data_IF_225016924488
#
_entry.id   IF_225016924488
#
_cell.length_a   1.000
_cell.length_b   1.000
_cell.length_c   1.000
_cell.angle_alpha   90.00
_cell.angle_beta   90.00
_cell.angle_gamma   90.00
#
_symmetry.space_group_name_H-M   'P 1'
#
loop_
_entity.id
_entity.type
_entity.pdbx_description
1 polymer ?
#
# COMPACT_ATOMS: atom_id res chain seq x y z
N UNK A 1 4.57 27.67 0.09
CA UNK A 1 3.15 27.26 1.40
C UNK A 1 3.74 25.85 1.44
N UNK A 2 4.37 25.36 2.78
CA UNK A 2 3.99 24.07 3.12
C UNK A 2 2.73 23.76 3.06
N UNK A 3 1.91 23.22 2.42
CA UNK A 3 0.87 22.61 2.14
C UNK A 3 0.69 21.20 3.45
N UNK A 4 -0.15 21.08 4.13
CA UNK A 4 -0.42 20.23 5.27
C UNK A 4 -0.90 19.09 4.85
N UNK A 5 -1.08 17.93 4.17
CA UNK A 5 -1.62 16.57 3.71
C UNK A 5 -1.70 15.40 5.03
N UNK A 6 -2.58 15.16 5.14
CA UNK A 6 -3.15 13.95 6.06
C UNK A 6 -3.03 12.51 5.16
N UNK A 7 -2.16 11.47 6.54
CA UNK A 7 -2.25 10.77 5.69
C UNK A 7 -2.80 9.39 6.37
N UNK A 8 -4.18 9.14 5.41
CA UNK A 8 -5.06 8.25 6.47
C UNK A 8 -4.37 6.81 6.19
N UNK A 9 -3.82 6.56 7.08
CA UNK A 9 -2.87 5.55 7.26
C UNK A 9 -3.07 5.03 9.08
N UNK A 10 -3.03 3.90 9.42
CA UNK A 10 -2.81 3.52 10.80
C UNK A 10 -1.81 2.79 11.05
N UNK A 11 -1.59 2.09 9.22
CA UNK A 11 0.04 1.44 9.30
C UNK A 11 1.41 1.91 9.58
N UNK A 12 2.10 2.47 10.67
CA UNK A 12 3.25 2.79 10.82
C UNK A 12 4.61 2.57 9.66
N UNK A 13 4.72 1.54 9.27
CA UNK A 13 5.53 0.84 7.90
C UNK A 13 4.82 1.83 7.07
N UNK A 14 3.56 1.74 6.40
CA UNK A 14 3.45 2.93 5.64
C UNK A 14 3.16 3.85 5.52
N UNK A 15 3.04 4.50 6.69
CA UNK A 15 2.91 5.76 6.54
C UNK A 15 4.76 6.26 6.80
N UNK A 16 5.88 5.98 7.33
CA UNK A 16 7.32 5.82 6.70
C UNK A 16 7.55 5.89 5.82
N UNK A 17 7.46 4.54 4.46
CA UNK A 17 7.60 4.89 3.40
C UNK A 17 6.96 5.51 2.63
N UNK A 18 5.86 5.99 2.49
CA UNK A 18 4.80 7.77 2.14
C UNK A 18 5.68 8.33 2.41
N UNK A 19 5.78 9.00 3.37
CA UNK A 19 6.22 10.44 4.31
C UNK A 19 7.61 10.25 3.65
N UNK A 20 8.33 9.32 3.52
CA UNK A 20 9.85 9.51 2.81
C UNK A 20 9.97 10.16 1.29
N UNK A 21 8.79 9.61 0.85
CA UNK A 21 8.63 9.76 -0.46
C UNK A 21 7.81 11.31 -0.69
N UNK A 22 7.11 11.09 -0.15
CA UNK A 22 6.31 12.66 -0.03
C UNK A 22 6.92 14.09 0.34
N UNK A 23 7.62 13.74 1.19
CA UNK A 23 8.21 15.05 1.58
C UNK A 23 9.65 15.63 0.54
N UNK A 24 10.12 14.64 -0.32
CA UNK A 24 10.63 15.48 -1.18
C UNK A 24 10.01 15.90 -1.87
N UNK A 25 8.68 16.11 -2.38
CA UNK A 25 7.84 16.95 -2.87
C UNK A 25 7.70 18.41 -1.88
N UNK A 26 8.50 18.62 -0.68
CA UNK A 26 8.04 20.09 -0.01
C UNK A 26 6.84 20.01 0.81
N UNK A 27 6.35 18.47 0.46
CA UNK A 27 4.85 18.68 1.19
C UNK A 27 4.87 18.08 3.02
N UNK A 28 4.35 18.76 3.96
CA UNK A 28 4.03 17.97 5.40
C UNK A 28 3.13 17.50 5.72
N UNK A 29 3.55 15.81 5.56
CA UNK A 29 2.97 14.67 5.74
C UNK A 29 2.38 14.72 8.05
N UNK A 30 1.04 14.50 8.05
CA UNK A 30 0.90 14.18 9.49
C UNK A 30 -0.27 13.28 9.36
N UNK A 31 -0.35 12.41 10.69
CA UNK A 31 -1.21 10.90 10.89
C UNK A 31 -2.83 12.13 11.29
N UNK A 32 -3.97 10.94 10.94
CA UNK A 32 -4.73 11.46 12.09
C UNK A 32 -4.80 11.70 13.00
N UNK A 33 -4.23 11.09 14.05
CA UNK A 33 -3.97 10.95 14.97
C UNK A 33 -3.38 12.14 15.50
N UNK A 34 -2.78 12.79 14.95
CA UNK A 34 -1.81 14.23 15.13
C UNK A 34 -2.48 15.72 15.45
N UNK A 35 -3.99 15.08 14.67
CA UNK A 35 -5.03 15.99 14.36
C UNK A 35 -5.92 16.18 15.86
N UNK A 36 -6.42 14.31 16.34
CA UNK A 36 -7.13 13.77 17.28
C UNK A 36 -8.01 13.80 16.52
N UNK A 37 -7.97 13.08 15.01
CA UNK A 37 -8.93 12.15 14.35
C UNK A 37 -8.95 10.98 14.58
N UNK A 38 -10.05 10.59 15.38
CA UNK A 38 -10.48 8.96 15.50
C UNK A 38 -11.50 8.32 14.29
N UNK A 39 -11.35 8.70 13.19
CA UNK A 39 -12.40 8.45 12.20
C UNK A 39 -11.66 6.76 11.66
N UNK A 40 -12.52 5.79 12.02
CA UNK A 40 -12.17 4.42 11.54
C UNK A 40 -13.04 4.47 10.37
N UNK A 41 -12.76 3.91 9.25
CA UNK A 41 -13.29 3.68 7.71
C UNK A 41 -13.53 2.37 7.26
N UNK A 42 -14.39 1.67 7.36
CA UNK A 42 -14.53 0.62 6.66
C UNK A 42 -14.42 0.25 5.23
N UNK A 43 -13.36 -0.39 4.93
CA UNK A 43 -12.93 -0.84 3.73
C UNK A 43 -14.14 -1.83 3.28
N UNK A 44 -15.40 -1.03 2.44
CA UNK A 44 -16.53 -2.11 1.93
C UNK A 44 -16.22 -1.77 0.25
N UNK A 45 -15.40 -1.10 -0.05
CA UNK A 45 -14.50 -1.04 -1.72
C UNK A 45 -14.20 -2.96 -2.28
N UNK A 46 -14.38 -2.85 -3.88
CA UNK A 46 -14.36 -4.20 -4.22
C UNK A 46 -12.73 -4.05 -4.83
N UNK A 47 -12.34 -2.63 -5.10
CA UNK A 47 -11.05 -2.66 -5.33
C UNK A 47 -9.82 -1.82 -4.86
N UNK A 48 -8.70 -1.77 -4.50
CA UNK A 48 -8.12 -1.38 -4.25
C UNK A 48 -8.25 0.29 -4.18
N UNK A 49 -8.48 1.18 -5.24
CA UNK A 49 -8.72 2.11 -5.87
C UNK A 49 -10.31 2.59 -5.00
N UNK A 50 -11.35 1.83 -4.42
CA UNK A 50 -12.61 1.89 -4.01
C UNK A 50 -11.69 2.62 -2.51
N UNK A 51 -11.43 1.42 -2.01
CA UNK A 51 -10.47 1.67 -0.64
C UNK A 51 -10.10 2.82 -0.29
N UNK A 52 -9.18 3.04 -1.35
CA UNK A 52 -8.20 4.10 -0.67
C UNK A 52 -8.80 5.60 -0.90
N UNK A 53 -9.89 5.43 -2.54
CA UNK A 53 -11.20 6.42 -1.75
C UNK A 53 -11.67 7.08 -0.94
N UNK A 54 -12.68 5.93 -0.53
CA UNK A 54 -13.30 5.73 0.51
C UNK A 54 -12.37 6.70 1.82
N UNK A 55 -11.01 5.63 2.33
CA UNK A 55 -10.34 6.27 3.04
C UNK A 55 -9.81 7.98 3.33
N UNK A 56 -9.66 8.63 1.69
CA UNK A 56 -9.16 9.50 1.90
C UNK A 56 -10.53 10.67 1.97
N UNK A 57 -12.14 10.46 0.97
CA UNK A 57 -12.90 11.09 1.36
C UNK A 57 -13.16 11.55 3.14
N UNK A 58 -13.61 9.60 3.73
CA UNK A 58 -13.67 10.01 4.82
C UNK A 58 -12.63 11.19 5.97
N UNK A 59 -10.94 10.96 5.38
CA UNK A 59 -10.49 11.94 6.40
C UNK A 59 -10.18 13.43 5.94
N UNK A 60 -10.31 13.35 4.72
CA UNK A 60 -10.53 15.16 4.28
C UNK A 60 -11.90 15.47 4.34
N UNK A 61 -12.69 14.90 5.09
CA UNK A 61 -13.90 15.45 5.41
C UNK A 61 -13.95 16.20 7.19
N UNK A 62 -13.44 14.86 7.76
CA UNK A 62 -12.57 14.69 9.33
C UNK A 62 -11.66 16.17 9.58
N UNK A 63 -10.90 16.64 8.41
CA UNK A 63 -9.47 17.01 8.69
C UNK A 63 -9.74 18.78 8.05
N UNK A 64 -10.84 18.56 7.36
CA UNK A 64 -10.77 19.79 6.49
C UNK A 64 -9.15 20.14 5.78
N UNK A 65 -8.19 19.38 5.23
CA UNK A 65 -7.29 19.60 4.67
C UNK A 65 -7.27 17.89 3.78
N UNK A 66 -6.10 18.38 2.43
CA UNK A 66 -6.26 17.50 1.58
C UNK A 66 -5.76 15.67 2.43
N UNK A 67 -6.40 15.19 2.04
CA UNK A 67 -6.18 13.73 2.62
C UNK A 67 -5.36 12.55 1.72
N UNK A 68 -4.48 12.03 1.55
CA UNK A 68 -4.25 11.00 1.46
C UNK A 68 -4.05 10.00 1.69
N UNK A 69 -4.55 8.52 1.17
CA UNK A 69 -4.75 7.00 1.28
C UNK A 69 -4.27 6.64 0.25
N UNK A 70 -3.70 4.88 1.04
CA UNK A 70 -3.34 3.83 -0.21
C UNK A 70 -4.15 2.71 0.38
N UNK A 71 -4.70 2.22 -0.73
CA UNK A 71 -4.89 0.79 -0.39
C UNK A 71 -4.32 -0.12 -1.16
N UNK A 72 -3.61 -1.12 -0.60
CA UNK A 72 -2.86 -2.22 -1.60
C UNK A 72 -2.72 -4.16 -0.85
N UNK A 73 -2.65 -4.56 -1.66
CA UNK A 73 -2.82 -6.22 -1.29
C UNK A 73 -2.01 -7.23 -2.40
N UNK A 74 -1.62 -8.18 -2.20
CA UNK A 74 -1.02 -8.99 -3.11
C UNK A 74 -2.68 -10.05 -3.24
N UNK A 75 -2.35 -10.43 -4.99
CA UNK A 75 -3.04 -11.08 -5.87
C UNK A 75 -1.95 -12.18 -6.52
N UNK A 76 -2.86 -12.98 -6.03
CA UNK A 76 -1.99 -14.56 -6.13
C UNK A 76 -2.83 -14.98 -7.56
N UNK A 77 -2.60 -15.55 -8.81
CA UNK A 77 -2.94 -16.01 -9.78
C UNK A 77 -3.49 -17.46 -9.28
N UNK A 78 -2.71 -18.40 -8.95
CA UNK A 78 -3.88 -19.59 -8.50
C UNK A 78 -4.67 -19.71 -7.44
N UNK A 79 -4.97 -18.03 -6.46
CA UNK A 79 -6.20 -18.00 -5.46
C UNK A 79 -6.92 -17.51 -6.26
N UNK A 80 -6.77 -17.21 -8.02
CA UNK A 80 -7.95 -16.39 -8.71
C UNK A 80 -7.95 -14.82 -8.05
N UNK A 81 -6.85 -14.24 -7.76
CA UNK A 81 -6.25 -12.65 -7.25
C UNK A 81 -6.44 -12.83 -5.92
N UNK A 82 -6.81 -13.97 -4.87
CA UNK A 82 -6.94 -13.90 -3.26
C UNK A 82 -5.03 -14.19 -3.35
N UNK A 83 -5.20 -13.38 -1.65
CA UNK A 83 -6.53 -12.56 -0.88
C UNK A 83 -6.67 -11.21 -1.29
N UNK A 84 -6.16 -10.14 -2.47
CA UNK A 84 -6.69 -9.35 -2.97
C UNK A 84 -6.77 -7.61 -2.27
N UNK A 85 -7.93 -7.17 -1.86
CA UNK A 85 -8.16 -6.46 -0.91
C UNK A 85 -8.12 -7.09 0.57
N UNK A 86 -8.23 -8.49 0.94
CA UNK A 86 -8.54 -8.65 2.10
C UNK A 86 -6.88 -9.38 2.25
N UNK A 87 -5.80 -8.95 1.94
CA UNK A 87 -4.67 -8.79 2.18
C UNK A 87 -4.06 -8.64 3.67
N UNK A 88 -4.52 -7.83 3.81
CA UNK A 88 -4.51 -7.34 5.62
C UNK A 88 -4.83 -7.86 6.85
N UNK A 89 -6.20 -8.70 6.22
CA UNK A 89 -7.05 -9.66 7.45
C UNK A 89 -6.93 -11.13 6.53
N UNK A 90 -5.89 -11.62 5.59
CA UNK A 90 -6.18 -12.79 5.28
C UNK A 90 -5.96 -13.54 6.33
N UNK A 91 -7.15 -14.30 6.16
CA UNK A 91 -7.15 -15.53 7.67
C UNK A 91 -7.48 -15.30 9.14
N UNK A 92 -8.38 -14.03 9.23
CA UNK A 92 -8.59 -13.11 10.18
C UNK A 92 -8.12 -12.25 10.91
N UNK A 93 -8.51 -11.58 11.86
CA UNK A 93 -8.13 -10.03 12.59
C UNK A 93 -6.56 -10.64 13.66
N UNK A 94 -6.70 -12.03 13.98
CA UNK A 94 -6.28 -12.53 14.63
C UNK A 94 -4.45 -13.00 14.59
N UNK A 95 -4.74 -13.67 13.04
CA UNK A 95 -3.17 -13.52 12.46
C UNK A 95 -2.65 -12.31 12.71
N UNK A 96 -1.40 -12.54 12.95
CA UNK A 96 0.14 -11.76 12.79
C UNK A 96 0.65 -11.49 11.19
N UNK A 97 1.57 -10.57 10.49
CA UNK A 97 1.53 -11.11 9.17
C UNK A 97 2.77 -12.11 8.76
N UNK A 98 3.45 -13.18 10.28
CA UNK A 98 4.14 -14.41 9.48
C UNK A 98 2.37 -15.64 9.88
N UNK A 99 2.13 -15.56 10.67
CA UNK A 99 0.68 -16.20 10.82
C UNK A 99 -0.09 -16.60 8.92
N UNK A 100 -0.33 -14.96 8.65
CA UNK A 100 -0.92 -14.44 7.48
C UNK A 100 -0.10 -15.21 6.12
N UNK A 101 1.11 -15.06 6.02
CA UNK A 101 1.97 -15.51 4.65
C UNK A 101 2.76 -16.84 5.17
N UNK A 102 2.08 -17.50 5.87
CA UNK A 102 2.16 -19.03 6.57
C UNK A 102 1.42 -19.97 6.26
N UNK A 103 0.35 -18.98 5.97
CA UNK A 103 -1.79 -19.38 5.62
C UNK A 103 -1.35 -19.28 4.31
N UNK A 104 -0.96 -18.49 3.55
CA UNK A 104 -0.93 -18.37 2.34
C UNK A 104 -0.15 -19.84 1.40
N UNK A 105 1.29 -19.88 2.31
CA UNK A 105 1.89 -21.12 1.59
C UNK A 105 1.39 -21.86 1.87
N UNK A 106 0.20 -22.58 3.06
CA UNK A 106 0.02 -23.59 2.72
C UNK A 106 -1.36 -23.71 2.07
N UNK A 107 -2.23 -22.78 1.67
CA UNK A 107 -3.27 -22.78 0.32
C UNK A 107 -2.07 -22.74 -0.84
N UNK A 108 -0.78 -22.72 -0.85
CA UNK A 108 -0.03 -23.06 -1.91
C UNK A 108 0.20 -24.17 -2.54
N UNK A 109 0.10 -25.11 -1.46
CA UNK A 109 0.59 -26.67 -1.73
C UNK A 109 -0.15 -27.26 -2.73
N UNK A 110 0.72 -27.85 -3.34
CA UNK A 110 0.54 -28.78 -4.71
C UNK A 110 -0.07 -27.54 -5.91
N UNK A 111 -0.01 -26.00 -5.43
CA UNK A 111 -0.34 -25.25 -6.87
C UNK A 111 1.47 -25.03 -7.62
N UNK A 112 1.44 -25.52 -8.97
CA UNK A 112 2.77 -25.16 -9.38
C UNK A 112 2.71 -24.25 -10.41
N UNK A 113 1.47 -22.99 -10.47
CA UNK A 113 1.73 -21.67 -10.55
C UNK A 113 1.75 -20.83 -9.54
N UNK A 114 2.70 -20.27 -9.36
CA UNK A 114 3.47 -19.16 -8.80
C UNK A 114 3.35 -17.99 -8.89
N UNK A 115 2.90 -17.37 -9.93
CA UNK A 115 2.39 -15.93 -10.23
C UNK A 115 1.70 -15.04 -9.16
N UNK A 116 2.17 -14.62 -8.50
CA UNK A 116 1.59 -13.41 -8.20
C UNK A 116 1.82 -11.84 -8.25
N UNK A 117 1.09 -10.87 -8.32
CA UNK A 117 1.93 -9.91 -8.25
C UNK A 117 0.87 -8.53 -6.77
N UNK A 118 1.76 -7.52 -6.40
CA UNK A 118 1.41 -6.41 -5.40
C UNK A 118 0.74 -5.56 -6.18
N UNK A 119 -0.27 -5.07 -6.12
CA UNK A 119 -1.15 -3.70 -6.28
C UNK A 119 -1.07 -2.89 -5.24
N UNK A 120 -1.11 -1.22 -5.68
CA UNK A 120 -1.55 -0.60 -4.54
C UNK A 120 -2.09 0.95 -5.77
N UNK A 121 -3.33 1.14 -4.96
CA UNK A 121 -3.52 2.30 -5.15
C UNK A 121 -3.74 3.65 -4.58
N UNK A 122 -3.70 4.46 -4.80
CA UNK A 122 -2.83 5.88 -3.48
C UNK A 122 -4.29 6.98 -4.36
N UNK A 123 -4.88 7.42 -3.61
CA UNK A 123 -5.95 8.21 -3.76
C UNK A 123 -5.61 9.72 -2.75
N UNK A 124 -5.75 10.74 -3.31
CA UNK A 124 -5.66 12.10 -2.59
C UNK A 124 -6.95 12.72 -2.77
N UNK A 125 -7.83 13.43 -2.01
CA UNK A 125 -8.91 14.04 -1.67
C UNK A 125 -8.42 15.27 -1.69
N UNK A 126 -8.95 16.58 -2.16
CA UNK A 126 -8.90 18.08 -1.33
C UNK A 126 -9.88 18.72 -0.77
N UNK A 127 -10.07 19.53 -0.24
CA UNK A 127 -11.66 20.22 0.56
C UNK A 127 -12.09 21.01 -0.44
N UNK A 128 -11.60 21.08 -1.65
CA UNK A 128 -12.78 22.03 -2.71
C UNK A 128 -13.45 20.90 -3.59
N UNK A 129 -12.97 19.40 -3.51
CA UNK A 129 -13.57 18.24 -4.46
C UNK A 129 -13.06 17.71 -5.07
N UNK A 130 -11.61 18.45 -5.21
CA UNK A 130 -10.69 17.80 -6.55
C UNK A 130 -10.39 16.22 -5.88
N UNK A 131 -9.85 15.22 -6.90
CA UNK A 131 -9.37 13.98 -6.43
C UNK A 131 -8.41 13.77 -7.75
N UNK A 132 -7.07 13.06 -7.07
CA UNK A 132 -5.78 12.58 -7.41
C UNK A 132 -5.49 11.65 -7.10
N UNK A 133 -5.74 10.39 -8.47
CA UNK A 133 -5.22 9.09 -8.31
C UNK A 133 -3.85 8.61 -8.88
N UNK A 134 -3.14 7.52 -8.59
CA UNK A 134 -2.12 6.94 -9.24
C UNK A 134 -2.09 5.55 -8.40
N UNK A 135 -1.91 4.56 -8.97
CA UNK A 135 -1.92 3.06 -9.29
C UNK A 135 -0.24 2.56 -9.58
N UNK A 136 0.23 1.57 -8.91
CA UNK A 136 1.16 1.02 -9.46
C UNK A 136 1.35 -0.57 -8.96
N UNK A 137 1.70 -1.52 -9.72
CA UNK A 137 1.88 -2.90 -9.42
C UNK A 137 3.22 -3.20 -9.56
N UNK A 138 3.80 -4.40 -8.95
CA UNK A 138 4.96 -5.15 -9.32
C UNK A 138 4.45 -6.85 -8.96
N UNK A 139 4.87 -7.53 -10.76
CA UNK A 139 5.05 -8.71 -10.44
C UNK A 139 6.25 -9.56 -9.85
N UNK A 140 5.73 -10.77 -9.78
CA UNK A 140 6.66 -11.75 -8.77
C UNK A 140 5.87 -13.00 -8.82
N UNK A 141 6.52 -13.97 -7.77
CA UNK A 141 5.84 -15.40 -7.30
C UNK A 141 5.67 -15.43 -5.67
N UNK A 142 4.93 -16.84 -5.55
CA UNK A 142 5.12 -16.84 -4.04
C UNK A 142 6.40 -17.72 -3.96
N UNK A 143 7.43 -17.65 -3.23
CA UNK A 143 8.25 -18.63 -2.91
C UNK A 143 7.59 -19.88 -2.14
N UNK A 144 8.59 -20.70 -2.31
CA UNK A 144 8.04 -22.02 -1.59
C UNK A 144 8.39 -22.37 -0.02
N UNK A 145 9.34 -21.02 0.33
CA UNK A 145 9.71 -20.52 1.59
C UNK A 145 10.05 -19.46 1.91
N UNK A 146 9.68 -18.87 3.63
CA UNK A 146 9.79 -17.57 3.57
C UNK A 146 11.73 -17.10 3.20
N UNK A 147 11.75 -15.80 2.96
CA UNK A 147 13.01 -15.43 3.11
C UNK A 147 13.13 -14.37 3.73
N UNK A 148 14.39 -13.84 4.44
CA UNK A 148 14.96 -12.61 4.84
C UNK A 148 14.27 -12.31 5.65
N UNK A 149 13.99 -10.76 6.82
CA UNK A 149 13.38 -10.62 7.71
C UNK A 149 12.97 -9.32 7.53
N UNK A 150 13.71 -8.72 6.56
CA UNK A 150 12.94 -7.47 6.32
C UNK A 150 11.32 -7.01 5.90
N UNK A 151 11.35 -6.10 5.67
CA UNK A 151 10.17 -5.39 5.31
C UNK A 151 8.98 -5.75 5.99
N UNK A 152 7.32 -5.92 5.74
CA UNK A 152 6.48 -6.34 6.51
C UNK A 152 5.31 -7.18 5.41
N UNK A 153 4.17 -7.56 5.91
CA UNK A 153 2.97 -8.70 5.49
C UNK A 153 3.75 -9.55 4.97
N UNK A 154 2.96 -9.99 3.29
CA UNK A 154 3.97 -10.40 2.77
C UNK A 154 5.59 -10.82 2.32
N UNK A 155 6.12 -9.97 2.35
CA UNK A 155 7.31 -9.38 1.72
C UNK A 155 8.53 -10.69 1.80
N UNK A 156 8.33 -11.65 3.16
CA UNK A 156 9.40 -12.57 3.03
C UNK A 156 9.26 -13.97 2.33
N UNK A 157 7.79 -14.11 1.70
CA UNK A 157 7.32 -14.91 0.55
C UNK A 157 6.93 -14.45 -1.10
N UNK A 158 7.49 -12.94 -1.29
CA UNK A 158 7.22 -12.34 -2.54
C UNK A 158 8.82 -12.53 -3.21
N UNK A 159 8.58 -13.51 -3.93
CA UNK A 159 9.85 -13.50 -4.93
C UNK A 159 9.74 -12.47 -5.89
N UNK A 160 10.93 -11.63 -6.45
CA UNK A 160 11.39 -11.17 -7.27
C UNK A 160 11.71 -11.66 -8.31
N UNK A 161 11.78 -12.68 -9.52
CA UNK A 161 12.23 -13.22 -10.17
C UNK A 161 13.67 -12.79 -10.71
N UNK A 162 13.23 -11.45 -11.12
CA UNK A 162 14.45 -10.48 -11.95
C UNK A 162 15.63 -10.82 -10.94
N UNK A 163 15.57 -10.39 -9.48
CA UNK A 163 16.41 -9.82 -8.64
C UNK A 163 16.96 -11.62 -7.68
N UNK A 164 16.04 -12.67 -7.81
CA UNK A 164 16.64 -13.53 -7.26
C UNK A 164 15.86 -13.49 -6.22
N UNK A 165 15.81 -12.39 -5.40
CA UNK A 165 15.24 -12.25 -4.18
C UNK A 165 13.91 -11.57 -3.51
N UNK A 166 13.69 -12.02 -1.81
CA UNK A 166 12.39 -11.76 -1.70
C UNK A 166 12.46 -10.17 -1.46
N UNK A 167 11.19 -9.85 -0.90
CA UNK A 167 10.67 -8.27 -1.08
C UNK A 167 11.61 -8.44 0.55
N UNK A 168 11.94 -9.23 1.28
CA UNK A 168 12.44 -9.08 2.51
C UNK A 168 14.00 -9.37 2.55
N UNK A 169 14.32 -9.07 1.25
CA UNK A 169 15.67 -9.76 1.36
C UNK A 169 16.28 -8.66 0.82
N UNK A 170 15.57 -7.54 -0.10
CA UNK A 170 15.69 -5.96 -0.34
C UNK A 170 16.14 -5.02 1.08
N UNK A 171 16.70 -4.08 0.53
CA UNK A 171 16.79 -2.77 0.71
C UNK A 171 15.65 -1.79 1.13
N UNK A 172 15.38 -1.29 1.68
CA UNK A 172 14.41 -0.48 1.74
C UNK A 172 14.27 0.50 0.63
N UNK A 173 15.50 1.00 -0.13
CA UNK A 173 15.75 1.70 -1.52
C UNK A 173 15.56 0.94 -2.71
N UNK A 174 16.46 -0.30 -2.55
CA UNK A 174 15.78 -1.22 -3.63
C UNK A 174 14.26 -1.61 -3.94
N UNK A 175 13.25 -1.85 -2.60
CA UNK A 175 12.19 -2.00 -2.51
C UNK A 175 11.68 -0.87 -3.20
N UNK A 176 11.67 0.89 -2.54
CA UNK A 176 11.26 1.33 -2.79
C UNK A 176 11.07 1.83 -4.54
N UNK A 177 12.28 1.09 -5.42
CA UNK A 177 12.58 1.46 -7.03
C UNK A 177 11.46 1.02 -7.66
N UNK A 178 10.92 -0.71 -6.96
CA UNK A 178 10.59 -2.09 -8.20
C UNK A 178 9.12 -2.07 -7.10
N UNK A 179 8.72 -1.69 -6.31
CA UNK A 179 7.58 -2.20 -5.76
C UNK A 179 6.36 -1.33 -6.04
N UNK A 180 5.36 -1.79 -6.09
CA UNK A 180 3.63 -1.75 -6.47
C UNK A 180 3.23 0.10 -5.67
N UNK A 181 3.83 0.19 -4.51
CA UNK A 181 3.71 1.30 -3.60
C UNK A 181 4.59 2.36 -4.11
N UNK A 182 5.66 2.20 -4.60
CA UNK A 182 6.92 3.28 -5.01
C UNK A 182 6.79 3.22 -6.09
N UNK A 183 5.81 2.88 -7.32
CA UNK A 183 5.71 3.04 -8.57
C UNK A 183 4.36 3.66 -8.58
N UNK A 184 3.16 3.36 -7.76
CA UNK A 184 1.76 4.40 -7.55
C UNK A 184 2.64 5.52 -6.95
N UNK A 185 3.15 5.86 -5.79
CA UNK A 185 3.40 7.08 -5.33
C UNK A 185 4.78 7.98 -6.07
N UNK A 186 5.34 7.55 -7.09
CA UNK A 186 6.26 8.02 -8.23
C UNK A 186 5.26 8.79 -9.07
N UNK A 187 4.00 8.10 -9.58
CA UNK A 187 3.28 8.90 -10.53
C UNK A 187 2.30 9.64 -9.36
N UNK A 188 2.15 9.58 -8.76
CA UNK A 188 1.17 10.42 -7.84
C UNK A 188 2.12 11.79 -7.26
N UNK A 189 2.95 11.80 -7.47
CA UNK A 189 4.06 12.66 -7.49
C UNK A 189 4.05 13.55 -8.06
N UNK A 190 4.34 13.05 -9.49
CA UNK A 190 4.05 14.09 -10.65
C UNK A 190 2.94 14.75 -10.54
N UNK A 191 1.94 13.81 -10.70
CA UNK A 191 0.27 14.50 -10.52
C UNK A 191 0.19 15.60 -9.62
N UNK A 192 0.78 15.31 -8.36
CA UNK A 192 0.43 16.09 -7.64
C UNK A 192 1.55 17.46 -7.52
N UNK A 193 2.73 17.23 -7.79
CA UNK A 193 3.74 18.59 -8.37
C UNK A 193 3.29 19.59 -9.45
N UNK A 194 1.91 18.52 -10.29
CA UNK A 194 1.47 19.32 -11.61
C UNK A 194 -0.06 19.99 -10.94
N UNK A 195 -0.64 19.50 -10.30
CA UNK A 195 -1.45 20.09 -9.78
C UNK A 195 -1.17 21.59 -8.63
N UNK A 196 -0.14 20.83 -7.81
CA UNK A 196 0.33 22.44 -7.20
C UNK A 196 1.04 23.71 -7.72
N UNK A 197 1.62 23.40 -8.99
CA UNK A 197 1.61 24.62 -10.20
C UNK A 197 0.69 25.26 -10.29
N UNK A 198 -0.65 24.85 -10.46
CA UNK A 198 -2.11 25.78 -10.90
C UNK A 198 -2.17 26.71 -10.01
#
# INVERSE_FOLDING_TARGET
MNEKFVLATHNAKKLEEMSAILSKLGVRVVSPAELGITVDVEETGETFAENAMLKAKAICAAANLPAIADDSGLCVDALNGGPGVYSARYGGEELDDRGRYMLLLNSMRGQTTRAAHFACAVCCVFPNGDILTAEGACGGAIAFAPMGEGGFGYDPVFLVPEKGKTFAQLTAEEKAEISHRGKALAEFAEKLGTYLKK
#
